data_IF_912496030745
#
_entry.id   IF_912496030745
#
_cell.length_a   1.000
_cell.length_b   1.000
_cell.length_c   1.000
_cell.angle_alpha   90.00
_cell.angle_beta   90.00
_cell.angle_gamma   90.00
#
_symmetry.space_group_name_H-M   'P 1'
#
loop_
_entity.id
_entity.type
_entity.pdbx_description
1 polymer ?
#
# COMPACT_ATOMS: atom_id res chain seq x y z
N UNK A 1 10.51 19.69 34.87
CA UNK A 1 9.37 19.22 34.76
C UNK A 1 8.96 18.59 33.62
N UNK A 2 8.67 16.91 33.57
CA UNK A 2 8.09 16.36 32.25
C UNK A 2 7.07 17.08 32.06
N UNK A 3 6.50 17.05 30.17
CA UNK A 3 5.50 17.69 30.34
C UNK A 3 4.56 16.25 29.84
N UNK A 4 3.20 16.35 30.16
CA UNK A 4 2.34 14.82 29.76
C UNK A 4 2.63 14.54 28.83
N UNK A 5 2.63 15.34 27.68
CA UNK A 5 3.32 14.48 26.39
C UNK A 5 4.50 14.00 26.56
N UNK A 6 5.57 14.09 27.17
CA UNK A 6 6.25 13.48 27.32
C UNK A 6 7.05 12.64 28.47
N UNK A 7 5.95 12.00 28.97
CA UNK A 7 5.34 11.01 29.79
C UNK A 7 4.21 10.07 29.23
N UNK A 8 3.61 9.97 27.61
CA UNK A 8 2.97 9.44 27.30
C UNK A 8 4.28 8.95 25.88
N UNK A 9 5.18 10.08 25.64
CA UNK A 9 6.20 9.13 24.80
C UNK A 9 6.86 8.35 25.14
N UNK A 10 7.04 8.46 26.21
CA UNK A 10 7.65 7.28 27.59
C UNK A 10 7.06 5.69 27.32
N UNK A 11 5.64 6.10 27.83
CA UNK A 11 4.46 5.12 27.69
C UNK A 11 4.51 4.47 26.13
N UNK A 12 4.52 5.38 25.00
CA UNK A 12 4.74 4.62 23.69
C UNK A 12 5.74 3.96 23.32
N UNK A 13 6.93 4.26 24.12
CA UNK A 13 8.33 3.40 23.73
C UNK A 13 8.90 2.50 24.56
N UNK A 14 8.07 2.71 25.84
CA UNK A 14 7.49 0.57 26.38
C UNK A 14 6.70 -0.02 26.00
N UNK A 15 5.81 0.40 25.29
CA UNK A 15 4.85 -0.73 24.92
C UNK A 15 5.19 -0.76 23.32
N UNK A 16 6.31 -0.59 22.13
CA UNK A 16 6.05 -0.62 20.89
C UNK A 16 7.66 -1.98 20.89
N UNK A 17 8.48 -2.49 21.51
CA UNK A 17 9.50 -2.92 22.28
C UNK A 17 9.51 -4.50 21.53
N UNK A 18 8.45 -4.99 20.75
CA UNK A 18 8.03 -6.19 20.25
C UNK A 18 7.61 -6.26 18.75
N UNK A 19 7.41 -4.78 17.80
CA UNK A 19 6.78 -4.75 16.89
C UNK A 19 8.70 -4.90 16.16
N UNK A 20 9.08 -6.11 15.55
CA UNK A 20 10.02 -6.71 14.30
C UNK A 20 10.08 -5.14 13.61
N UNK A 21 10.60 -4.36 13.23
CA UNK A 21 11.57 -3.71 12.56
C UNK A 21 11.29 -3.85 11.01
N UNK A 22 9.99 -3.86 10.63
CA UNK A 22 9.68 -4.65 9.23
C UNK A 22 10.10 -2.63 8.49
N UNK A 23 11.01 -3.21 7.42
CA UNK A 23 11.86 -2.81 6.78
C UNK A 23 10.55 -2.02 5.20
N UNK A 24 11.23 -0.61 4.92
CA UNK A 24 10.28 0.39 4.03
C UNK A 24 9.54 -0.62 2.86
N UNK A 25 11.14 -1.30 2.21
CA UNK A 25 10.30 -2.14 1.02
C UNK A 25 9.40 -3.44 1.32
N UNK A 26 9.95 -3.84 2.44
CA UNK A 26 9.08 -4.86 2.93
C UNK A 26 7.48 -4.86 3.00
N UNK A 27 7.56 -3.55 3.57
CA UNK A 27 6.28 -2.76 3.90
C UNK A 27 5.16 -2.76 2.38
N UNK A 28 6.23 -2.03 1.42
CA UNK A 28 5.60 -1.65 -0.02
C UNK A 28 5.46 -2.94 -0.85
N UNK A 29 5.56 -3.65 -0.69
CA UNK A 29 5.37 -4.63 -1.11
C UNK A 29 4.64 -6.18 -1.07
N UNK A 30 4.51 -5.61 0.20
CA UNK A 30 3.59 -6.21 1.00
C UNK A 30 2.05 -5.53 1.07
N UNK A 31 2.51 -4.18 0.63
CA UNK A 31 1.03 -3.22 0.27
C UNK A 31 0.48 -3.16 -1.01
N UNK A 32 1.20 -3.29 -1.82
CA UNK A 32 1.08 -3.81 -3.60
C UNK A 32 0.58 -5.07 -3.38
N UNK A 33 1.02 -5.94 -3.28
CA UNK A 33 0.35 -7.09 -2.93
C UNK A 33 -0.97 -7.13 -2.51
N UNK A 34 -1.70 -7.05 -1.62
CA UNK A 34 -2.66 -6.82 -0.91
C UNK A 34 -3.19 -5.89 -1.70
N UNK A 35 -3.39 -4.70 -1.98
CA UNK A 35 -4.55 -3.84 -2.78
C UNK A 35 -4.90 -4.88 -4.15
N UNK A 36 -3.10 -5.34 -4.91
CA UNK A 36 -3.73 -6.17 -5.88
C UNK A 36 -4.68 -7.01 -5.79
N UNK A 37 -4.70 -7.64 -4.93
CA UNK A 37 -5.46 -8.96 -4.21
C UNK A 37 -6.85 -8.41 -3.93
N UNK A 38 -7.19 -7.05 -3.51
CA UNK A 38 -8.42 -6.41 -3.19
C UNK A 38 -8.93 -6.28 -4.51
N UNK A 39 -7.78 -5.77 -5.44
CA UNK A 39 -8.64 -4.97 -6.64
C UNK A 39 -9.19 -6.27 -7.41
N UNK A 40 -9.01 -7.37 -7.68
CA UNK A 40 -8.37 -8.95 -7.89
C UNK A 40 -10.06 -9.43 -7.65
N UNK A 41 -10.27 -9.22 -6.36
CA UNK A 41 -11.43 -8.92 -5.84
C UNK A 41 -12.56 -8.80 -5.91
N UNK A 42 -12.59 -7.28 -5.88
CA UNK A 42 -13.42 -6.98 -6.50
C UNK A 42 -13.69 -6.89 -8.20
N UNK A 43 -12.88 -7.09 -8.86
CA UNK A 43 -13.15 -7.15 -10.21
C UNK A 43 -14.05 -8.65 -10.30
N UNK A 44 -13.20 -9.56 -9.60
CA UNK A 44 -14.04 -11.12 -9.76
C UNK A 44 -15.37 -10.18 -9.31
N UNK A 45 -15.75 -10.13 -8.34
CA UNK A 45 -17.34 -9.74 -7.51
C UNK A 45 -18.10 -8.83 -8.78
N UNK A 46 -17.22 -8.05 -9.05
CA UNK A 46 -18.25 -7.16 -10.19
C UNK A 46 -18.41 -7.66 -11.52
N UNK A 47 -17.48 -8.70 -11.69
CA UNK A 47 -17.95 -9.65 -13.40
C UNK A 47 -18.56 -10.88 -13.17
N UNK A 48 -19.80 -11.33 -14.31
CA UNK A 48 -20.43 -12.12 -14.52
C UNK A 48 -19.80 -13.16 -15.48
N UNK A 49 -18.59 -13.20 -15.23
CA UNK A 49 -17.93 -14.13 -16.20
C UNK A 49 -17.65 -15.33 -15.68
N UNK A 50 -17.57 -16.58 -16.56
CA UNK A 50 -17.15 -18.14 -15.45
C UNK A 50 -15.39 -17.74 -15.39
N UNK A 51 -15.00 -18.30 -14.27
CA UNK A 51 -13.90 -17.87 -13.97
C UNK A 51 -12.72 -18.59 -15.04
N UNK A 52 -12.37 -19.53 -15.40
CA UNK A 52 -12.19 -19.98 -16.48
C UNK A 52 -12.06 -19.05 -17.69
N UNK A 53 -12.93 -18.02 -17.73
CA UNK A 53 -12.56 -17.44 -18.94
C UNK A 53 -12.13 -15.75 -18.57
N UNK A 54 -12.66 -15.69 -17.21
CA UNK A 54 -11.85 -14.56 -16.84
C UNK A 54 -10.94 -13.95 -16.89
N UNK A 55 -10.19 -12.25 -17.80
CA UNK A 55 -9.83 -11.73 -17.97
C UNK A 55 -9.71 -10.50 -17.21
N UNK A 56 -8.65 -10.13 -16.56
CA UNK A 56 -8.42 -9.10 -15.96
C UNK A 56 -7.76 -7.74 -16.84
N UNK A 57 -8.12 -7.09 -16.70
CA UNK A 57 -8.08 -5.57 -17.67
C UNK A 57 -6.92 -4.77 -17.01
N UNK A 58 -5.72 -4.83 -16.99
CA UNK A 58 -4.18 -4.22 -16.08
C UNK A 58 -4.01 -3.04 -17.02
N UNK A 59 -4.35 -1.92 -16.82
CA UNK A 59 -4.31 -0.50 -17.11
C UNK A 59 -2.91 0.29 -16.27
N UNK A 60 -2.45 1.52 -17.34
CA UNK A 60 -1.70 2.11 -16.57
C UNK A 60 -1.76 2.95 -15.11
N UNK A 61 -3.11 3.11 -15.32
CA UNK A 61 -3.93 3.96 -14.46
C UNK A 61 -4.28 3.03 -13.17
N UNK A 62 -4.35 1.94 -13.21
CA UNK A 62 -4.16 0.99 -12.39
C UNK A 62 -3.08 0.69 -11.67
N UNK A 63 -1.97 0.80 -12.60
CA UNK A 63 0.05 0.24 -12.09
C UNK A 63 0.30 1.72 -11.16
N UNK A 64 -0.22 2.96 -11.81
CA UNK A 64 0.22 4.22 -11.12
C UNK A 64 -0.76 3.83 -9.23
N UNK A 65 -1.97 3.70 -9.62
CA UNK A 65 -3.17 3.79 -8.28
C UNK A 65 -1.79 2.67 -7.07
N UNK A 66 -1.73 1.65 -7.85
CA UNK A 66 -0.88 0.42 -6.65
C UNK A 66 0.27 1.24 -6.03
N UNK A 67 0.68 1.53 -7.23
CA UNK A 67 1.97 2.38 -6.42
C UNK A 67 1.83 3.46 -5.64
N UNK A 68 0.86 4.39 -5.97
CA UNK A 68 1.06 5.44 -5.15
C UNK A 68 0.56 5.09 -4.02
N UNK A 69 -0.89 4.54 -3.84
CA UNK A 69 -1.33 4.01 -1.90
C UNK A 69 0.18 3.28 -1.88
N UNK A 70 0.99 2.27 -2.02
CA UNK A 70 1.53 1.25 -1.45
C UNK A 70 2.50 2.24 -0.66
N UNK A 71 2.75 3.53 -1.71
CA UNK A 71 4.42 4.66 -1.52
C UNK A 71 3.40 5.01 -0.07
N UNK A 72 1.82 5.67 -0.19
CA UNK A 72 1.58 6.34 1.14
C UNK A 72 1.43 5.28 2.30
N UNK A 73 1.22 4.38 2.00
CA UNK A 73 1.42 3.18 2.68
C UNK A 73 2.56 3.22 3.68
N UNK A 74 3.77 3.48 3.16
CA UNK A 74 5.18 2.96 3.48
C UNK A 74 5.59 4.40 4.53
N UNK A 75 4.86 5.29 3.89
CA UNK A 75 4.88 6.66 4.30
C UNK A 75 4.30 6.65 5.91
N UNK A 76 3.27 6.10 5.90
CA UNK A 76 2.62 5.80 7.52
C UNK A 76 3.01 5.18 8.55
N UNK A 77 3.53 3.55 7.43
CA UNK A 77 3.95 2.43 8.36
C UNK A 77 5.03 2.54 8.52
N UNK A 78 6.41 3.14 7.75
CA UNK A 78 7.79 2.90 7.95
C UNK A 78 8.34 3.90 9.28
N UNK A 79 9.40 3.13 9.85
CA UNK A 79 9.90 4.02 10.96
C UNK A 79 10.45 5.29 10.45
N UNK A 80 11.07 4.79 9.05
CA UNK A 80 12.18 5.53 8.57
C UNK A 80 11.57 7.04 8.07
N UNK A 81 10.25 7.34 8.21
CA UNK A 81 9.60 8.84 7.50
C UNK A 81 8.61 9.71 9.28
N UNK A 82 9.41 9.06 10.10
CA UNK A 82 8.54 9.80 11.18
C UNK A 82 8.30 11.70 10.99
N UNK A 83 9.40 12.15 10.64
CA UNK A 83 9.05 13.35 10.93
C UNK A 83 7.73 13.98 9.42
N UNK A 84 7.83 13.22 8.55
CA UNK A 84 6.66 13.36 7.11
C UNK A 84 5.19 13.04 7.70
N UNK A 85 5.87 11.79 8.61
CA UNK A 85 4.21 11.17 9.29
C UNK A 85 3.40 12.14 10.67
N UNK A 86 4.94 12.56 11.32
CA UNK A 86 4.21 13.40 12.38
C UNK A 86 3.79 14.79 11.98
N UNK A 87 4.11 15.58 10.59
CA UNK A 87 3.52 16.73 10.12
C UNK A 87 2.55 16.30 9.55
N UNK A 88 1.51 15.42 8.81
CA UNK A 88 0.69 14.91 8.63
C UNK A 88 -0.09 14.60 9.75
N UNK A 89 0.12 14.05 10.84
CA UNK A 89 -0.86 13.71 11.80
C UNK A 89 -1.22 15.48 12.71
N UNK A 90 -0.38 15.82 12.85
CA UNK A 90 -0.26 17.18 13.66
C UNK A 90 -0.94 18.38 13.35
N UNK A 91 -1.92 17.77 12.07
CA UNK A 91 -3.15 18.63 11.24
C UNK A 91 -3.87 17.68 10.42
N UNK A 92 -5.38 17.93 11.14
CA UNK A 92 -6.45 17.30 10.86
C UNK A 92 -6.66 18.18 9.07
N UNK A 93 -5.99 19.25 8.71
CA UNK A 93 -6.48 19.77 7.31
C UNK A 93 -5.30 19.43 6.36
N UNK A 94 -4.06 18.87 7.20
CA UNK A 94 -3.44 17.89 6.17
C UNK A 94 -3.60 16.35 5.99
N UNK A 95 -4.28 16.18 6.87
CA UNK A 95 -4.57 14.59 6.40
C UNK A 95 -5.44 14.81 5.48
N UNK A 96 -6.33 15.72 5.63
CA UNK A 96 -7.69 15.60 4.96
C UNK A 96 -7.26 16.22 3.23
N UNK A 97 -6.16 17.32 2.98
CA UNK A 97 -5.38 16.91 1.70
C UNK A 97 -4.67 16.23 1.17
N UNK A 98 -3.92 15.37 2.27
CA UNK A 98 -3.39 13.93 1.73
C UNK A 98 -4.22 13.24 1.29
N UNK A 99 -5.46 12.78 1.36
CA UNK A 99 -6.33 12.07 1.41
C UNK A 99 -7.10 12.06 0.24
N UNK A 100 -7.46 13.61 -0.18
CA UNK A 100 -7.74 14.51 -1.72
C UNK A 100 -7.29 14.24 -2.71
N UNK A 101 -5.81 14.64 -2.43
CA UNK A 101 -4.81 14.35 -3.44
C UNK A 101 -4.85 13.05 -3.72
N UNK A 102 -4.58 12.42 -2.92
CA UNK A 102 -4.54 10.91 -2.83
C UNK A 102 -5.83 10.48 -3.78
N UNK A 103 -7.17 10.41 -3.63
CA UNK A 103 -8.06 10.44 -4.50
C UNK A 103 -8.14 11.20 -5.53
N UNK A 104 -7.70 12.34 -5.80
CA UNK A 104 -7.32 13.33 -7.13
C UNK A 104 -6.50 12.51 -7.95
N UNK A 105 -5.51 12.03 -7.51
CA UNK A 105 -4.45 11.30 -8.53
C UNK A 105 -4.78 10.21 -8.75
N UNK A 106 -5.48 9.14 -8.15
CA UNK A 106 -5.94 7.89 -8.05
C UNK A 106 -7.21 8.33 -9.49
N UNK A 107 -7.94 9.44 -9.46
CA UNK A 107 -8.89 9.58 -10.14
C UNK A 107 -8.29 9.68 -11.41
N UNK A 108 -7.63 10.86 -11.48
CA UNK A 108 -6.76 10.83 -12.81
C UNK A 108 -6.11 10.17 -13.43
N UNK A 109 -5.20 9.26 -12.90
CA UNK A 109 -4.68 7.97 -13.24
C UNK A 109 -5.43 7.27 -13.77
N UNK A 110 -6.82 6.78 -13.61
CA UNK A 110 -7.90 6.03 -14.31
C UNK A 110 -8.14 6.77 -15.52
N UNK A 111 -8.66 7.37 -15.58
CA UNK A 111 -9.46 8.89 -16.07
C UNK A 111 -8.41 9.29 -17.86
N UNK A 112 -7.52 9.28 -17.52
CA UNK A 112 -6.27 9.74 -18.45
C UNK A 112 -5.88 8.52 -18.71
N UNK A 113 -5.50 7.39 -17.67
CA UNK A 113 -4.69 6.18 -18.46
C UNK A 113 -4.79 5.43 -18.50
N UNK A 114 -6.23 4.92 -18.71
CA UNK A 114 -7.00 3.81 -18.71
C UNK A 114 -7.23 2.89 -19.78
N UNK A 115 -5.74 3.13 -20.85
CA UNK A 115 -5.12 2.24 -21.71
C UNK A 115 -4.73 0.56 -21.21
N UNK A 116 -5.25 0.02 -21.76
CA UNK A 116 -5.43 -1.69 -21.23
C UNK A 116 -3.81 -2.11 -21.76
N UNK A 117 -2.67 -2.32 -20.90
CA UNK A 117 -1.39 -2.86 -21.43
C UNK A 117 -1.31 -4.15 -21.60
N UNK A 118 -2.35 -4.93 -20.99
CA UNK A 118 -2.59 -6.65 -20.99
C UNK A 118 -3.71 -6.95 -19.93
N UNK A 119 -3.97 -7.97 -20.67
CA UNK A 119 -5.26 -9.14 -20.33
C UNK A 119 -4.43 -10.26 -19.63
N UNK A 120 -4.78 -10.23 -18.33
CA UNK A 120 -4.31 -11.30 -17.52
C UNK A 120 -5.40 -12.48 -17.06
N UNK A 121 -5.05 -13.72 -17.15
CA UNK A 121 -5.88 -14.66 -16.68
C UNK A 121 -5.48 -14.62 -15.34
N UNK A 122 -6.47 -15.63 -14.39
CA UNK A 122 -6.23 -15.28 -12.89
C UNK A 122 -4.85 -16.03 -12.18
N UNK A 123 -5.07 -16.96 -12.93
CA UNK A 123 -3.40 -17.64 -12.93
C UNK A 123 -1.75 -17.13 -12.32
N UNK A 124 -1.80 -16.41 -13.88
CA UNK A 124 -0.77 -15.11 -13.38
C UNK A 124 -1.30 -14.01 -12.45
N UNK A 125 -1.98 -13.62 -12.39
CA UNK A 125 -2.18 -12.75 -11.40
C UNK A 125 -1.88 -12.77 -9.89
N UNK A 126 -2.49 -13.88 -9.56
CA UNK A 126 -1.84 -14.94 -7.97
C UNK A 126 -1.13 -15.68 -8.17
N UNK A 127 -0.19 -15.69 -9.20
CA UNK A 127 1.58 -15.78 -9.06
C UNK A 127 2.38 -14.44 -8.86
N UNK A 128 1.54 -13.44 -9.35
CA UNK A 128 2.42 -11.87 -9.31
C UNK A 128 1.93 -11.49 -8.08
N UNK A 129 0.92 -11.83 -7.39
CA UNK A 129 0.61 -11.78 -6.22
C UNK A 129 1.75 -12.56 -5.20
N UNK A 130 1.44 -13.59 -4.68
CA UNK A 130 2.47 -14.40 -4.56
C UNK A 130 4.09 -14.43 -4.41
N UNK A 131 4.33 -14.00 -5.70
CA UNK A 131 5.85 -13.29 -5.87
C UNK A 131 6.28 -12.14 -5.26
N UNK A 132 5.46 -11.34 -5.10
CA UNK A 132 5.21 -10.27 -4.47
C UNK A 132 5.46 -10.21 -2.70
N UNK A 133 4.68 -11.14 -1.98
CA UNK A 133 4.89 -11.75 -0.96
C UNK A 133 6.18 -12.40 -0.54
N UNK A 134 6.49 -13.13 -1.52
CA UNK A 134 7.86 -14.05 -1.24
C UNK A 134 9.10 -13.60 -1.33
N UNK A 135 9.52 -12.31 -2.10
CA UNK A 135 9.95 -11.35 -2.42
C UNK A 135 9.80 -10.61 -1.13
N UNK A 136 9.31 -10.36 -0.64
CA UNK A 136 8.96 -9.23 0.67
C UNK A 136 9.97 -10.13 1.39
N UNK A 137 9.37 -11.27 1.84
CA UNK A 137 9.68 -12.27 2.84
C UNK A 137 11.30 -12.66 2.84
N UNK A 138 12.05 -12.77 1.85
CA UNK A 138 13.44 -13.45 0.92
C UNK A 138 14.15 -11.68 1.87
N UNK A 139 13.49 -10.69 1.07
CA UNK A 139 14.80 -9.44 1.84
C UNK A 139 14.23 -8.93 3.21
N UNK A 140 13.20 -9.52 3.46
CA UNK A 140 13.64 -9.37 5.07
C UNK A 140 14.21 -10.32 5.67
N UNK A 141 14.61 -11.85 5.29
CA UNK A 141 15.42 -12.72 6.17
C UNK A 141 17.05 -12.75 5.49
N UNK A 142 17.53 -11.73 3.99
CA UNK A 142 18.61 -11.97 3.63
C UNK A 142 19.40 -10.84 4.39
N UNK A 143 18.74 -9.92 4.86
CA UNK A 143 19.48 -8.15 5.20
C UNK A 143 19.01 -8.20 7.29
N UNK A 144 19.18 -9.41 7.91
CA UNK A 144 19.09 -9.17 9.28
C UNK A 144 20.71 -8.99 9.62
#
# INVERSE_FOLDING_TARGET
MKTERDLLREKEKGSNKNIKNIKSYSVFLYSFALLFFEYLLLDLVLTSVNITEYKMNFTIGLFITLIFISLITVLYMSNKTTRFKDAIKDSKLNMLALVIGTVAIVYLANVYLGYTIVYLSILPIILIIASFYIIAKILEKKIK
#
